data_IF_082811452192
#
_entry.id   IF_082811452192
#
_cell.length_a   1.000
_cell.length_b   1.000
_cell.length_c   1.000
_cell.angle_alpha   90.00
_cell.angle_beta   90.00
_cell.angle_gamma   90.00
#
_symmetry.space_group_name_H-M   'P 1'
#
loop_
_entity.id
_entity.type
_entity.pdbx_description
1 polymer ?
#
# COMPACT_ATOMS: atom_id res chain seq x y z
N UNK A 1 7.04 -11.77 -11.84
CA UNK A 1 7.01 -11.45 -10.41
C UNK A 1 5.63 -11.28 -10.38
N UNK A 2 5.59 -9.79 -10.74
CA UNK A 2 3.93 -9.09 -11.37
C UNK A 2 2.71 -10.29 -10.57
N UNK A 3 3.11 -10.65 -11.78
CA UNK A 3 1.62 -12.05 -12.13
C UNK A 3 1.21 -12.87 -10.44
N UNK A 4 2.39 -12.99 -10.02
CA UNK A 4 3.18 -14.04 -8.71
C UNK A 4 2.73 -12.70 -7.65
N UNK A 5 2.89 -12.23 -7.84
CA UNK A 5 2.77 -10.99 -6.41
C UNK A 5 0.83 -10.82 -6.45
N UNK A 6 0.38 -10.58 -7.63
CA UNK A 6 -1.55 -10.07 -7.32
C UNK A 6 -1.75 -11.62 -7.16
N UNK A 7 -1.57 -12.74 -7.31
CA UNK A 7 -1.84 -13.77 -7.28
C UNK A 7 -1.79 -14.51 -5.67
N UNK A 8 -0.82 -14.27 -5.38
CA UNK A 8 -0.42 -14.85 -3.80
C UNK A 8 -1.42 -13.68 -2.74
N UNK A 9 -1.32 -12.35 -2.91
CA UNK A 9 -2.14 -11.48 -2.20
C UNK A 9 -3.65 -11.31 -2.72
N UNK A 10 -3.48 -11.36 -3.42
CA UNK A 10 -5.61 -11.74 -4.34
C UNK A 10 -5.77 -13.03 -3.84
N UNK A 11 -5.49 -13.66 -3.16
CA UNK A 11 -5.66 -15.30 -3.36
C UNK A 11 -6.49 -15.44 -1.61
N UNK A 12 -7.78 -15.91 -2.10
CA UNK A 12 -8.49 -15.92 -1.25
C UNK A 12 -8.81 -14.32 -0.04
N UNK A 13 -8.82 -13.28 -0.82
CA UNK A 13 -8.69 -12.04 0.06
C UNK A 13 -10.21 -11.56 0.77
N UNK A 14 -11.26 -12.57 0.23
CA UNK A 14 -12.30 -12.42 0.88
C UNK A 14 -12.78 -13.30 2.49
N UNK A 15 -11.18 -14.18 2.93
CA UNK A 15 -11.58 -14.64 4.28
C UNK A 15 -10.63 -13.93 4.76
N UNK A 16 -10.28 -13.60 6.61
CA UNK A 16 -12.26 -13.92 6.70
C UNK A 16 -13.13 -12.80 6.58
N UNK A 17 -14.24 -12.68 6.96
CA UNK A 17 -15.28 -12.46 6.46
C UNK A 17 -16.08 -11.34 7.56
N UNK A 18 -15.24 -11.38 8.43
CA UNK A 18 -15.02 -10.46 9.61
C UNK A 18 -13.93 -9.19 10.18
N UNK A 19 -14.52 -8.56 10.73
CA UNK A 19 -13.27 -7.54 10.86
C UNK A 19 -12.26 -7.79 12.21
N UNK A 20 -10.88 -7.95 11.30
CA UNK A 20 -9.74 -8.38 12.31
C UNK A 20 -8.73 -7.49 12.51
N UNK A 21 -8.04 -7.50 13.39
CA UNK A 21 -6.78 -7.00 14.59
C UNK A 21 -7.44 -5.20 13.83
N UNK A 22 -6.36 -4.19 13.37
CA UNK A 22 -6.23 -3.18 13.24
C UNK A 22 -7.52 -2.48 12.40
N UNK A 23 -8.06 -3.42 11.59
CA UNK A 23 -9.32 -2.96 10.59
C UNK A 23 -10.44 -2.13 11.00
N UNK A 24 -10.65 -2.70 12.47
CA UNK A 24 -11.49 -1.84 13.74
C UNK A 24 -10.56 -0.63 13.78
N UNK A 25 -9.59 -0.28 13.84
CA UNK A 25 -8.66 1.46 14.08
C UNK A 25 -9.03 2.11 11.91
N UNK A 26 -8.55 1.48 11.01
CA UNK A 26 -8.27 1.89 10.00
C UNK A 26 -10.18 2.05 9.19
N UNK A 27 -10.53 1.52 9.00
CA UNK A 27 -11.96 1.18 9.00
C UNK A 27 -12.62 2.33 9.63
N UNK A 28 -12.87 2.56 10.98
CA UNK A 28 -13.84 3.57 11.58
C UNK A 28 -13.09 4.87 10.72
N UNK A 29 -11.98 5.16 10.72
CA UNK A 29 -11.28 6.31 10.17
C UNK A 29 -11.57 6.61 8.90
N UNK A 30 -11.78 5.62 7.72
CA UNK A 30 -12.17 5.83 6.80
C UNK A 30 -13.97 6.25 6.72
N UNK A 31 -13.91 5.87 7.19
CA UNK A 31 -15.79 6.15 7.87
C UNK A 31 -15.86 7.29 8.28
N UNK A 32 -14.90 8.08 9.21
CA UNK A 32 -15.13 9.23 9.71
C UNK A 32 -15.13 10.09 8.39
N UNK A 33 -14.06 9.59 7.72
CA UNK A 33 -13.88 10.85 6.40
C UNK A 33 -14.54 10.89 5.44
N UNK A 34 -15.63 9.87 5.36
CA UNK A 34 -16.97 9.85 4.54
C UNK A 34 -17.98 10.20 5.25
N UNK A 35 -18.25 10.16 6.47
CA UNK A 35 -18.89 11.00 7.18
C UNK A 35 -18.51 12.85 7.29
N UNK A 36 -17.53 13.06 6.78
CA UNK A 36 -17.03 14.19 7.08
C UNK A 36 -16.70 14.45 9.11
N UNK A 37 -16.79 13.98 9.88
CA UNK A 37 -16.22 13.87 11.12
C UNK A 37 -15.23 13.57 11.99
N UNK A 38 -15.08 14.99 12.54
CA UNK A 38 -13.39 15.56 13.13
C UNK A 38 -13.31 14.14 13.91
N UNK A 39 -11.97 13.27 13.85
CA UNK A 39 -11.18 12.76 14.73
C UNK A 39 -10.09 13.14 14.43
N UNK A 40 -9.47 12.32 16.31
CA UNK A 40 -7.89 12.49 15.99
C UNK A 40 -7.46 11.03 16.43
N UNK A 41 -6.09 11.18 14.96
CA UNK A 41 -5.45 10.10 15.51
C UNK A 41 -3.48 10.13 15.47
N UNK A 42 -2.95 8.98 16.06
CA UNK A 42 -1.71 9.69 15.92
C UNK A 42 -0.92 9.74 14.20
N UNK A 43 -1.77 8.82 13.25
CA UNK A 43 -1.02 8.56 11.92
C UNK A 43 -0.83 9.50 11.39
N UNK A 44 -0.65 10.21 10.32
CA UNK A 44 -0.99 11.09 9.07
C UNK A 44 -1.93 10.20 8.49
N UNK A 45 -2.82 12.01 7.77
CA UNK A 45 -4.01 11.05 6.85
C UNK A 45 -3.88 10.21 5.71
N UNK A 46 -2.85 10.29 5.01
CA UNK A 46 -2.85 10.37 3.61
C UNK A 46 -3.30 8.57 3.18
N UNK A 47 -2.91 7.42 4.00
CA UNK A 47 -2.99 6.12 3.81
C UNK A 47 -5.03 6.11 4.20
N UNK A 48 -4.85 6.89 4.97
CA UNK A 48 -6.57 6.26 5.58
C UNK A 48 -7.71 7.41 4.56
N UNK A 49 -6.69 8.23 3.61
CA UNK A 49 -8.02 9.27 2.86
C UNK A 49 -7.46 8.46 1.80
N UNK A 50 -6.82 7.70 1.48
CA UNK A 50 -6.87 6.36 0.52
C UNK A 50 -8.22 5.45 0.78
N UNK A 51 -7.87 5.02 1.78
CA UNK A 51 -9.27 4.14 1.90
C UNK A 51 -10.72 5.14 1.97
N UNK A 52 -10.56 6.24 2.50
CA UNK A 52 -11.98 6.86 2.23
C UNK A 52 -12.31 7.27 0.82
N UNK A 53 -11.00 7.54 0.21
CA UNK A 53 -11.55 7.58 -1.61
C UNK A 53 -12.04 6.14 -1.88
N UNK A 54 -11.48 5.31 -1.77
CA UNK A 54 -12.10 3.45 -2.17
C UNK A 54 -13.12 3.60 -1.87
N UNK A 55 -13.32 3.50 -0.62
CA UNK A 55 -15.11 3.42 -0.11
C UNK A 55 -16.33 4.54 -0.73
N UNK A 56 -15.94 5.75 -1.31
CA UNK A 56 -16.47 7.10 -2.07
C UNK A 56 -16.34 6.30 -3.33
N UNK A 57 -15.78 5.64 -3.96
CA UNK A 57 -15.71 5.07 -5.24
C UNK A 57 -17.00 3.92 -5.25
N UNK A 58 -16.78 3.32 -4.23
CA UNK A 58 -17.50 1.96 -3.98
C UNK A 58 -19.01 2.48 -3.78
N UNK A 59 -19.09 3.68 -3.50
CA UNK A 59 -20.72 4.48 -2.68
C UNK A 59 -21.19 4.11 -1.56
N UNK A 60 -20.03 3.17 -0.96
CA UNK A 60 -20.17 3.42 0.66
C UNK A 60 -20.01 5.14 1.27
N UNK A 61 -21.24 4.88 2.20
CA UNK A 61 -21.62 5.76 3.81
C UNK A 61 -20.89 6.18 4.44
N UNK A 62 -19.73 5.34 4.61
CA UNK A 62 -19.49 5.08 6.04
C UNK A 62 -20.32 4.70 7.33
N UNK A 63 -21.55 4.29 6.95
CA UNK A 63 -22.43 3.75 8.01
C UNK A 63 -22.36 3.17 9.27
N UNK A 64 -21.15 1.92 9.12
CA UNK A 64 -20.49 1.21 9.97
C UNK A 64 -19.11 1.60 10.97
N UNK A 65 -19.07 1.12 12.29
CA UNK A 65 -18.39 2.27 13.04
C UNK A 65 -17.41 1.29 13.28
N UNK A 66 -17.28 0.05 13.06
CA UNK A 66 -16.00 -0.80 13.26
C UNK A 66 -15.65 -0.91 14.76
N UNK A 67 -16.33 -1.31 15.34
CA UNK A 67 -16.36 -1.32 16.59
C UNK A 67 -15.16 -2.83 17.62
N UNK A 68 -15.90 -3.60 17.15
CA UNK A 68 -15.32 -4.93 17.86
C UNK A 68 -14.52 -5.89 16.76
N UNK A 69 -13.57 -6.49 16.72
CA UNK A 69 -13.05 -7.43 16.16
C UNK A 69 -14.21 -8.62 16.26
N UNK A 70 -13.92 -8.90 15.04
CA UNK A 70 -15.18 -10.33 14.44
C UNK A 70 -16.89 -9.96 14.41
N UNK A 71 -16.79 -8.59 13.92
CA UNK A 71 -17.73 -8.16 13.20
C UNK A 71 -18.40 -8.60 11.85
N UNK A 72 -19.00 -9.30 11.59
CA UNK A 72 -19.35 -9.72 10.19
C UNK A 72 -19.57 -8.37 9.50
N UNK A 73 -18.60 -8.63 8.41
CA UNK A 73 -18.74 -7.53 7.18
C UNK A 73 -19.99 -7.81 6.33
N UNK A 74 -20.82 -9.24 6.32
CA UNK A 74 -22.13 -9.74 5.55
C UNK A 74 -23.17 -8.88 6.25
N UNK A 75 -23.22 -9.33 7.29
CA UNK A 75 -24.09 -8.80 8.03
C UNK A 75 -24.25 -6.77 7.82
N UNK A 76 -23.20 -6.67 8.44
CA UNK A 76 -23.16 -4.97 8.12
C UNK A 76 -23.20 -4.19 6.63
N UNK A 77 -23.21 -5.29 5.65
CA UNK A 77 -23.09 -4.74 4.30
C UNK A 77 -21.92 -4.13 4.02
N UNK A 78 -20.72 -4.02 4.67
CA UNK A 78 -19.76 -3.05 4.34
C UNK A 78 -19.03 -3.74 2.91
N UNK A 79 -18.96 -2.90 1.69
CA UNK A 79 -17.89 -3.35 0.76
C UNK A 79 -15.97 -3.92 1.40
N UNK A 80 -15.96 -4.48 2.28
CA UNK A 80 -14.41 -5.08 2.49
C UNK A 80 -13.74 -5.06 1.77
N UNK A 81 -13.98 -6.50 0.70
CA UNK A 81 -13.25 -6.50 -0.53
C UNK A 81 -12.49 -5.50 -1.19
N UNK A 82 -13.15 -4.50 -1.40
CA UNK A 82 -12.55 -3.01 -1.95
C UNK A 82 -11.64 -2.46 -1.32
N UNK A 83 -12.23 -2.44 0.17
CA UNK A 83 -10.98 -1.68 1.22
C UNK A 83 -9.95 -2.49 1.17
N UNK A 84 -10.01 -3.80 1.41
CA UNK A 84 -8.76 -4.99 1.07
C UNK A 84 -8.11 -4.43 -0.25
N UNK A 85 -8.73 -4.92 -1.27
CA UNK A 85 -8.28 -4.72 -2.63
C UNK A 85 -7.17 -3.76 -2.81
N UNK A 86 -6.97 -2.41 -1.92
CA UNK A 86 -6.48 -1.76 -2.01
C UNK A 86 -5.09 -2.03 -1.70
N UNK A 87 -5.03 -2.08 -0.64
CA UNK A 87 -3.35 -2.56 0.48
C UNK A 87 -3.11 -4.34 -0.40
N UNK A 88 -3.98 -4.83 -1.05
CA UNK A 88 -3.29 -5.99 -1.98
C UNK A 88 -2.94 -5.62 -2.93
N UNK A 89 -3.47 -4.40 -3.69
CA UNK A 89 -2.78 -4.02 -5.04
C UNK A 89 -1.63 -3.07 -4.86
N UNK A 90 -1.59 -2.72 -3.73
CA UNK A 90 -0.39 -2.00 -3.29
C UNK A 90 1.08 -2.45 -2.73
N UNK A 91 0.76 -4.08 -1.98
CA UNK A 91 1.70 -4.81 -1.72
C UNK A 91 2.11 -5.38 -2.84
N UNK A 92 1.50 -5.86 -3.74
CA UNK A 92 1.57 -6.66 -5.06
C UNK A 92 2.72 -5.74 -5.85
N UNK A 93 2.46 -4.75 -5.55
CA UNK A 93 3.37 -3.38 -6.67
C UNK A 93 4.61 -3.10 -6.40
N UNK A 94 4.87 -3.76 -4.34
CA UNK A 94 6.46 -3.28 -4.35
C UNK A 94 6.92 -4.11 -4.85
N UNK A 95 6.33 -5.31 -5.03
CA UNK A 95 7.12 -6.66 -5.55
C UNK A 95 8.22 -6.06 -6.82
N UNK A 96 7.57 -5.69 -7.73
CA UNK A 96 7.91 -5.23 -8.94
C UNK A 96 9.08 -4.03 -8.83
N UNK A 97 8.38 -2.92 -7.77
CA UNK A 97 9.43 -1.61 -7.17
C UNK A 97 10.53 -2.55 -6.99
N UNK A 98 10.35 -3.50 -5.69
CA UNK A 98 12.09 -4.05 -5.48
C UNK A 98 12.68 -4.82 -6.72
N UNK A 99 12.19 -5.33 -7.25
CA UNK A 99 12.91 -5.68 -8.66
C UNK A 99 13.91 -4.79 -8.72
N UNK A 100 12.78 -3.44 -9.28
CA UNK A 100 14.03 -2.79 -10.57
C UNK A 100 14.38 -2.14 -9.46
N UNK A 101 14.55 -2.03 -8.15
CA UNK A 101 15.61 -1.35 -7.28
C UNK A 101 17.02 -2.04 -7.60
N UNK A 102 17.04 -3.25 -7.44
CA UNK A 102 17.82 -4.37 -7.53
C UNK A 102 18.54 -3.95 -9.07
N UNK A 103 17.75 -4.40 -9.82
CA UNK A 103 17.96 -4.28 -11.30
C UNK A 103 18.89 -2.51 -11.66
N UNK A 104 18.27 -1.73 -11.34
CA UNK A 104 18.82 -0.29 -11.68
C UNK A 104 19.60 -0.11 -10.90
N UNK A 105 20.26 -1.01 -9.59
CA UNK A 105 21.16 -0.78 -8.58
C UNK A 105 22.73 -1.48 -9.56
N UNK A 106 22.53 -2.26 -10.57
CA UNK A 106 23.67 -3.34 -11.36
C UNK A 106 23.94 -4.90 -10.70
N UNK A 107 22.53 -5.50 -10.27
CA UNK A 107 22.85 -7.04 -9.65
C UNK A 107 22.50 -7.41 -10.99
N UNK A 108 22.77 -8.54 -10.99
CA UNK A 108 22.52 -10.12 -11.83
C UNK A 108 21.13 -10.21 -11.87
N UNK A 109 20.23 -10.77 -13.29
CA UNK A 109 19.29 -11.12 -13.37
C UNK A 109 18.86 -11.57 -12.12
N UNK A 110 19.37 -13.12 -11.56
CA UNK A 110 19.03 -14.12 -10.59
C UNK A 110 18.99 -13.75 -9.16
N UNK A 111 19.80 -12.30 -8.80
CA UNK A 111 19.96 -12.04 -7.56
C UNK A 111 18.51 -10.88 -7.92
N UNK A 112 18.00 -10.06 -8.92
CA UNK A 112 16.62 -9.55 -8.86
C UNK A 112 15.65 -10.45 -8.26
N UNK A 113 15.76 -11.50 -9.42
CA UNK A 113 14.26 -12.78 -9.36
C UNK A 113 14.80 -13.11 -7.44
N UNK A 114 15.79 -13.07 -7.15
CA UNK A 114 15.48 -13.96 -5.74
C UNK A 114 15.72 -12.85 -4.85
N UNK A 115 15.56 -11.48 -4.54
CA UNK A 115 15.20 -10.68 -4.12
C UNK A 115 13.68 -10.30 -3.90
N UNK A 116 13.10 -10.19 -5.15
CA UNK A 116 11.88 -10.11 -5.02
C UNK A 116 10.86 -11.63 -5.32
N UNK A 117 11.45 -12.74 -5.17
CA UNK A 117 11.33 -14.15 -4.88
C UNK A 117 10.61 -13.97 -3.02
N UNK A 118 11.52 -13.52 -2.55
CA UNK A 118 11.81 -13.42 -1.04
C UNK A 118 10.65 -12.54 -0.79
N UNK A 119 10.45 -11.52 -1.15
CA UNK A 119 9.52 -10.92 -0.66
C UNK A 119 7.68 -11.05 -0.73
N UNK A 120 7.84 -11.86 -2.37
CA UNK A 120 6.70 -12.71 -2.74
C UNK A 120 6.11 -13.56 -1.91
N UNK A 121 7.15 -14.53 -1.31
CA UNK A 121 6.67 -15.46 -0.09
C UNK A 121 6.84 -15.50 0.96
N UNK A 122 7.30 -13.85 1.35
CA UNK A 122 7.29 -13.79 2.21
C UNK A 122 5.46 -13.87 3.19
N UNK A 123 5.61 -14.49 4.34
CA UNK A 123 4.48 -14.49 4.80
C UNK A 123 3.49 -13.29 5.66
N UNK A 124 4.51 -13.05 6.28
CA UNK A 124 3.97 -11.57 6.64
C UNK A 124 3.78 -10.42 6.01
N UNK A 125 4.49 -11.12 5.17
CA UNK A 125 3.79 -9.10 4.45
C UNK A 125 3.04 -9.55 3.35
N UNK A 126 2.74 -10.82 3.23
CA UNK A 126 1.33 -11.11 2.65
C UNK A 126 0.19 -11.06 3.12
N UNK A 127 0.28 -11.47 4.91
CA UNK A 127 -0.76 -11.31 5.79
C UNK A 127 -1.26 -9.75 5.92
N UNK A 128 -0.28 -8.84 6.10
CA UNK A 128 -0.49 -7.39 6.44
C UNK A 128 -1.25 -6.61 5.52
N UNK A 129 -0.63 -7.04 4.14
CA UNK A 129 -0.84 -6.41 2.63
C UNK A 129 -2.52 -6.77 2.28
N UNK A 130 -3.07 -8.02 2.61
CA UNK A 130 -4.49 -8.48 2.90
C UNK A 130 -5.27 -7.93 3.42
N UNK A 131 -5.12 -7.35 4.77
CA UNK A 131 -6.17 -6.71 5.74
C UNK A 131 -6.07 -5.74 5.15
N UNK A 132 -6.83 -4.48 5.94
CA UNK A 132 -7.20 -2.98 5.70
C UNK A 132 -6.44 -2.41 6.68
N UNK A 133 -5.20 -2.32 6.33
CA UNK A 133 -4.33 -1.89 7.29
C UNK A 133 -3.17 -0.14 6.49
N UNK A 134 -2.56 0.52 6.70
CA UNK A 134 -1.82 1.55 5.94
C UNK A 134 -0.29 1.20 5.66
N UNK A 135 0.24 -0.21 6.41
CA UNK A 135 1.31 -0.44 6.00
C UNK A 135 1.96 -0.94 4.44
N UNK A 136 0.86 -1.31 3.89
CA UNK A 136 1.13 -1.76 2.68
C UNK A 136 1.66 -0.49 1.55
N UNK A 137 0.72 0.73 1.98
CA UNK A 137 1.08 2.33 1.22
C UNK A 137 2.16 2.64 1.77
N UNK A 138 2.80 2.58 3.44
CA UNK A 138 4.05 2.87 3.76
C UNK A 138 5.28 2.31 2.95
N UNK A 139 5.00 1.09 2.77
CA UNK A 139 5.76 0.05 2.32
C UNK A 139 6.54 0.64 1.01
N UNK A 140 5.20 0.38 0.15
CA UNK A 140 5.27 0.75 -0.90
C UNK A 140 6.06 2.04 -1.28
N UNK A 141 5.29 2.85 -0.54
CA UNK A 141 6.00 4.28 -0.90
C UNK A 141 7.50 4.27 -0.68
N UNK A 142 8.10 3.84 0.51
CA UNK A 142 9.31 3.53 1.08
C UNK A 142 9.90 3.25 -0.12
N UNK A 143 9.73 1.83 -0.99
CA UNK A 143 10.07 1.42 -1.89
C UNK A 143 10.53 2.23 -3.20
N UNK A 144 9.53 3.18 -3.50
CA UNK A 144 9.34 3.81 -4.52
C UNK A 144 10.09 4.62 -3.82
N UNK A 145 10.30 5.19 -2.86
CA UNK A 145 11.46 6.29 -2.91
C UNK A 145 12.98 5.73 -3.00
N UNK A 146 13.24 4.81 -2.43
CA UNK A 146 14.65 4.08 -2.57
C UNK A 146 14.29 3.51 -4.35
N UNK A 147 13.75 3.46 -5.17
CA UNK A 147 13.86 3.56 -6.53
C UNK A 147 14.11 4.31 -7.03
N UNK A 148 13.35 5.55 -6.98
CA UNK A 148 13.50 7.23 -7.21
C UNK A 148 15.11 7.53 -6.82
N UNK A 149 15.17 7.68 -5.59
CA UNK A 149 16.44 8.02 -5.15
C UNK A 149 17.72 6.94 -6.32
N UNK A 150 17.89 5.40 -6.26
CA UNK A 150 18.47 5.00 -6.77
C UNK A 150 18.79 5.80 -8.41
N UNK A 151 17.41 5.73 -9.25
CA UNK A 151 17.23 6.29 -10.49
C UNK A 151 18.36 7.83 -10.63
N UNK A 152 17.68 8.98 -9.10
CA UNK A 152 18.30 10.11 -9.26
C UNK A 152 19.82 9.94 -9.37
N UNK A 153 20.80 8.81 -8.42
CA UNK A 153 21.88 8.52 -8.55
C UNK A 153 22.62 8.24 -10.00
N UNK A 154 22.13 7.77 -10.61
CA UNK A 154 22.50 7.13 -11.74
C UNK A 154 22.44 8.29 -12.52
N UNK A 155 21.60 9.33 -12.66
CA UNK A 155 21.99 10.69 -13.56
C UNK A 155 23.02 11.25 -12.85
N UNK A 156 23.96 11.06 -12.07
CA UNK A 156 24.95 11.68 -11.04
C UNK A 156 25.95 12.43 -12.18
N UNK A 157 26.23 11.94 -13.62
CA UNK A 157 26.58 12.24 -14.41
C UNK A 157 25.79 13.19 -15.42
N UNK A 158 24.94 13.05 -15.56
CA UNK A 158 23.96 14.03 -16.32
C UNK A 158 23.23 14.98 -15.67
N UNK A 159 23.71 16.37 -14.65
CA UNK A 159 23.55 16.86 -14.12
C UNK A 159 22.61 17.58 -14.59
N UNK A 160 21.51 18.81 -13.99
CA UNK A 160 20.51 19.63 -14.01
C UNK A 160 19.51 19.17 -15.72
N UNK A 161 19.79 17.82 -16.31
CA UNK A 161 19.07 17.45 -17.08
C UNK A 161 17.15 17.22 -17.10
N UNK A 162 16.67 17.21 -17.96
CA UNK A 162 15.29 16.71 -17.68
C UNK A 162 14.95 15.64 -16.74
N UNK A 163 15.82 14.31 -17.15
CA UNK A 163 15.90 12.98 -16.16
C UNK A 163 15.95 13.33 -14.99
N UNK A 164 17.67 14.17 -14.79
CA UNK A 164 17.60 14.12 -13.34
C UNK A 164 16.85 15.15 -12.46
N UNK A 165 16.20 16.06 -12.98
CA UNK A 165 14.83 16.66 -11.96
C UNK A 165 13.63 16.15 -12.30
N UNK A 166 13.31 15.32 -12.93
CA UNK A 166 12.22 13.74 -13.18
C UNK A 166 12.47 13.01 -11.76
N UNK A 167 13.95 12.81 -11.24
CA UNK A 167 14.23 11.72 -10.40
C UNK A 167 14.44 12.02 -9.27
N UNK A 168 14.63 13.47 -9.25
CA UNK A 168 15.06 14.41 -7.68
C UNK A 168 13.00 14.38 -7.65
N UNK A 169 12.52 15.21 -8.41
CA UNK A 169 11.28 15.99 -7.57
C UNK A 169 10.47 14.27 -7.10
N UNK A 170 10.37 13.13 -8.29
CA UNK A 170 9.78 11.63 -7.61
C UNK A 170 10.14 11.62 -6.12
N UNK A 171 11.37 11.66 -6.67
CA UNK A 171 11.91 11.11 -4.93
C UNK A 171 11.52 11.87 -3.88
N UNK A 172 11.91 13.30 -3.89
CA UNK A 172 10.73 14.38 -2.97
C UNK A 172 9.53 13.88 -2.86
N UNK A 173 8.69 13.75 -3.74
CA UNK A 173 7.35 13.27 -3.61
C UNK A 173 6.84 11.82 -2.98
N UNK A 174 7.58 10.87 -3.37
CA UNK A 174 7.62 9.82 -2.54
C UNK A 174 8.29 9.46 -1.01
N UNK A 175 9.17 10.35 -0.58
CA UNK A 175 9.24 10.86 0.46
C UNK A 175 8.33 11.24 1.61
N UNK A 176 7.74 12.90 0.81
CA UNK A 176 6.07 12.54 1.33
C UNK A 176 4.69 12.11 1.51
N UNK A 177 4.97 11.65 0.47
CA UNK A 177 3.93 10.35 1.01
C UNK A 177 4.74 9.47 2.02
N UNK A 178 5.75 8.27 2.51
CA UNK A 178 6.32 8.24 3.57
C UNK A 178 5.75 9.04 4.77
N UNK A 179 6.45 10.32 4.79
CA UNK A 179 5.65 11.01 5.59
C UNK A 179 4.39 11.02 6.24
N UNK A 180 3.75 11.05 4.92
CA UNK A 180 2.40 11.58 4.91
C UNK A 180 1.09 10.40 5.05
N UNK A 181 1.47 8.86 5.18
CA UNK A 181 0.83 7.98 5.40
C UNK A 181 1.12 7.47 6.98
#
# INVERSE_FOLDING_TARGET
>A
MTVLAFATRFWMINYPDEVVFDEVHFGKFASYYLQRTYFFDVHPPFAKLLFAFVGWLVGYDGSFTFENIGDSYITNKVPYLAYRALPATLGSLTIPVVFDIMWESGYSLPACVLASGLMVFDNAHIGEDRLILLDACLVLSVAVSILCYVKFYKQRYNEFGRKWWKWLLLTGISLSCVIST
#
